data_IF_735202461520
#
_entry.id   IF_735202461520
#
_cell.length_a   1.000
_cell.length_b   1.000
_cell.length_c   1.000
_cell.angle_alpha   90.00
_cell.angle_beta   90.00
_cell.angle_gamma   90.00
#
_symmetry.space_group_name_H-M   'P 1'
#
loop_
_entity.id
_entity.type
_entity.pdbx_description
1 polymer ?
#
# COMPACT_ATOMS: atom_id res chain seq x y z
N UNK A 1 0.05 -14.15 6.69
CA UNK A 1 0.47 -12.96 6.17
C UNK A 1 1.93 -12.91 5.81
N UNK A 2 2.71 -12.58 4.40
CA UNK A 2 3.63 -12.50 4.10
C UNK A 2 4.35 -10.84 3.98
N UNK A 3 5.82 -10.81 4.40
CA UNK A 3 6.50 -9.40 4.29
C UNK A 3 6.82 -9.77 2.82
N UNK A 4 6.02 -8.61 1.96
CA UNK A 4 6.48 -8.17 0.71
C UNK A 4 7.29 -6.68 0.55
N UNK A 5 8.29 -6.48 0.12
CA UNK A 5 9.11 -5.11 0.25
C UNK A 5 9.31 -4.71 -1.03
N UNK A 6 8.77 -3.73 -1.66
CA UNK A 6 9.21 -3.34 -2.86
C UNK A 6 9.65 -1.62 -2.87
N UNK A 7 9.68 -1.21 -3.92
CA UNK A 7 10.62 0.17 -4.54
C UNK A 7 9.65 0.58 -5.50
N UNK A 8 8.73 1.49 -4.97
CA UNK A 8 8.13 2.50 -6.46
C UNK A 8 7.70 3.92 -5.82
N UNK A 9 7.75 4.81 -7.09
CA UNK A 9 7.88 6.60 -6.70
C UNK A 9 6.34 6.17 -6.03
N UNK A 10 6.41 7.49 -5.10
CA UNK A 10 5.51 8.00 -4.03
C UNK A 10 4.19 8.35 -4.82
N UNK A 11 4.40 8.35 -6.28
CA UNK A 11 3.06 8.50 -7.31
C UNK A 11 2.60 7.48 -7.44
N UNK A 12 2.93 6.24 -7.93
CA UNK A 12 2.21 5.11 -8.15
C UNK A 12 1.94 4.83 -6.18
N UNK A 13 2.19 5.24 -5.38
CA UNK A 13 1.78 4.46 -4.10
C UNK A 13 0.41 4.99 -3.75
N UNK A 14 0.17 6.27 -4.04
CA UNK A 14 -1.69 6.73 -3.67
C UNK A 14 -2.21 5.86 -4.62
N UNK A 15 -2.02 4.93 -5.80
CA UNK A 15 -2.70 4.00 -6.44
C UNK A 15 -2.93 3.00 -5.78
N UNK A 16 -1.08 2.23 -5.37
CA UNK A 16 -1.82 0.78 -4.96
C UNK A 16 -2.44 0.72 -3.60
N UNK A 17 -1.96 2.38 -2.60
CA UNK A 17 -2.74 2.24 -1.29
C UNK A 17 -4.50 1.96 -1.69
N UNK A 18 -4.95 3.06 -2.75
CA UNK A 18 -6.37 3.16 -2.78
C UNK A 18 -6.94 1.72 -3.11
N UNK A 19 -6.14 0.84 -4.01
CA UNK A 19 -6.60 -0.24 -4.68
C UNK A 19 -6.24 -1.65 -4.00
N UNK A 20 -4.95 -1.67 -2.92
CA UNK A 20 -4.74 -2.38 -2.20
C UNK A 20 -5.81 -2.38 -0.67
N UNK A 21 -6.06 -1.49 -0.42
CA UNK A 21 -7.10 -1.49 1.03
C UNK A 21 -8.44 -0.95 0.86
N UNK A 22 -8.95 -1.67 0.84
CA UNK A 22 -10.43 -1.50 0.97
C UNK A 22 -11.24 -0.97 2.14
N UNK A 23 -10.71 -0.70 3.13
CA UNK A 23 -10.91 0.20 4.28
C UNK A 23 -9.94 0.55 4.95
N UNK A 24 -9.38 1.55 5.67
CA UNK A 24 -8.34 1.78 6.33
C UNK A 24 -8.78 2.22 7.62
N UNK A 25 -8.37 1.10 9.02
CA UNK A 25 -9.00 1.48 9.96
C UNK A 25 -7.78 1.56 10.44
N UNK A 26 -7.91 2.84 11.56
CA UNK A 26 -6.90 3.03 12.54
C UNK A 26 -7.56 2.40 14.12
N UNK A 27 -6.47 1.95 15.23
CA UNK A 27 -5.42 2.48 14.93
C UNK A 27 -4.09 1.39 14.16
N UNK A 28 -2.91 1.77 13.50
CA UNK A 28 -2.00 1.05 13.98
C UNK A 28 -1.07 1.04 14.81
N UNK A 29 -0.63 0.19 15.60
CA UNK A 29 0.07 0.22 16.76
C UNK A 29 1.28 0.03 16.77
N UNK A 30 1.75 1.18 16.04
CA UNK A 30 3.04 1.20 15.75
C UNK A 30 4.16 2.47 16.10
N UNK A 31 5.32 2.35 16.62
CA UNK A 31 5.93 3.19 17.09
C UNK A 31 5.66 5.08 15.65
N UNK A 32 5.57 5.85 16.43
CA UNK A 32 5.69 7.04 15.64
C UNK A 32 6.82 7.01 15.11
N UNK A 33 6.95 6.58 13.83
CA UNK A 33 8.19 6.96 13.20
C UNK A 33 7.95 7.74 12.45
N UNK A 34 9.18 8.04 11.18
CA UNK A 34 9.66 9.22 10.45
C UNK A 34 8.54 8.40 8.75
N UNK A 35 8.61 7.26 9.18
CA UNK A 35 7.55 6.60 7.91
C UNK A 35 6.03 6.30 8.40
N UNK A 36 5.39 6.64 7.02
CA UNK A 36 4.18 6.79 7.38
C UNK A 36 3.76 5.26 6.91
N UNK A 37 2.92 4.56 7.97
CA UNK A 37 2.49 3.51 7.79
C UNK A 37 0.83 3.29 8.03
N UNK A 38 0.01 2.40 7.04
CA UNK A 38 -1.55 2.61 7.24
C UNK A 38 -1.72 0.97 7.34
N UNK A 39 -2.76 0.58 7.85
CA UNK A 39 -3.47 -0.40 7.89
C UNK A 39 -4.98 -0.66 8.15
N UNK A 40 -5.08 -1.65 7.48
CA UNK A 40 -6.70 -1.59 7.30
C UNK A 40 -7.10 -3.34 6.37
N UNK A 41 -8.01 -3.16 5.56
CA UNK A 41 -8.20 -4.31 5.46
C UNK A 41 -8.23 -4.40 3.58
N UNK A 42 -7.90 -5.31 3.19
CA UNK A 42 -7.29 -5.74 1.94
C UNK A 42 -8.57 -6.03 1.21
N UNK A 43 -8.31 -6.08 -0.01
CA UNK A 43 -9.96 -6.17 -1.21
C UNK A 43 -9.79 -7.64 -0.60
N UNK A 44 -9.09 -8.49 -0.11
CA UNK A 44 -9.71 -10.35 -0.06
C UNK A 44 -10.09 -10.35 1.34
N UNK A 45 -10.41 -9.37 2.12
CA UNK A 45 -11.20 -9.03 3.60
C UNK A 45 -9.99 -9.85 4.22
N UNK A 46 -8.75 -9.92 4.03
CA UNK A 46 -7.71 -10.19 5.31
C UNK A 46 -7.05 -8.97 5.68
N UNK A 47 -6.42 -8.39 6.85
CA UNK A 47 -5.74 -7.40 7.55
C UNK A 47 -4.51 -7.56 7.14
N UNK A 48 -4.27 -6.08 6.23
CA UNK A 48 -3.07 -5.70 5.52
C UNK A 48 -2.61 -4.25 6.04
N UNK A 49 -0.82 -4.32 6.04
CA UNK A 49 -0.39 -3.17 6.89
C UNK A 49 0.56 -2.85 5.99
N UNK A 50 1.02 -1.73 5.48
CA UNK A 50 1.80 -1.34 4.56
C UNK A 50 2.61 0.07 5.31
N UNK A 51 4.10 0.19 5.09
CA UNK A 51 4.97 0.80 5.42
C UNK A 51 5.70 1.14 4.69
N UNK A 52 5.85 2.70 4.69
CA UNK A 52 6.42 3.52 3.53
C UNK A 52 7.24 4.49 4.28
N UNK A 53 8.20 4.18 3.36
CA UNK A 53 9.86 4.66 4.22
C UNK A 53 10.80 5.08 2.91
N UNK A 54 10.27 6.16 2.33
CA UNK A 54 10.74 7.24 1.64
C UNK A 54 10.03 6.50 -0.06
N UNK A 55 11.05 5.89 -1.02
CA UNK A 55 10.63 5.00 -1.65
C UNK A 55 10.71 3.46 -1.62
N UNK A 56 10.89 3.28 -0.25
CA UNK A 56 10.58 2.07 -0.12
C UNK A 56 9.77 1.21 0.63
N UNK A 57 8.64 0.02 0.14
CA UNK A 57 7.51 0.14 0.88
C UNK A 57 7.72 -1.43 0.79
N UNK A 58 6.81 -1.52 2.24
CA UNK A 58 6.53 -2.78 3.01
C UNK A 58 5.56 -3.54 3.60
N UNK A 59 4.99 -4.11 2.55
CA UNK A 59 3.84 -4.86 2.98
C UNK A 59 3.34 -5.92 3.60
N UNK A 60 2.83 -6.27 4.44
CA UNK A 60 2.08 -7.46 5.49
C UNK A 60 1.19 -7.74 5.24
N UNK A 61 1.14 -8.56 4.53
CA UNK A 61 -0.43 -9.31 3.78
C UNK A 61 -0.57 -10.56 2.93
N UNK A 62 -1.36 -10.59 1.96
CA UNK A 62 -1.72 -11.29 1.41
C UNK A 62 -0.49 -10.74 0.07
N UNK A 63 0.52 -12.02 -0.92
CA UNK A 63 0.85 -11.63 -1.69
C UNK A 63 0.14 -11.36 -3.16
N UNK A 64 -0.69 -12.22 -3.14
CA UNK A 64 -1.77 -12.29 -4.56
C UNK A 64 -2.51 -10.95 -4.14
N UNK A 65 -2.91 -9.87 -3.20
CA UNK A 65 -3.69 -8.71 -3.45
C UNK A 65 -2.98 -7.95 -3.52
N UNK A 66 -1.43 -8.03 -3.54
CA UNK A 66 -0.74 -6.44 -3.72
C UNK A 66 -0.19 -7.30 -5.00
N UNK A 67 -0.25 -8.26 -5.82
CA UNK A 67 0.10 -9.13 -6.92
C UNK A 67 -1.06 -8.20 -8.17
N UNK A 68 -2.17 -7.82 -7.62
CA UNK A 68 -3.64 -8.09 -8.29
C UNK A 68 -3.31 -6.19 -8.36
N UNK A 69 -2.64 -5.65 -7.21
CA UNK A 69 -2.49 -4.29 -7.22
C UNK A 69 -1.58 -3.92 -8.41
N UNK A 70 -0.42 -4.60 -8.08
CA UNK A 70 0.88 -4.35 -9.19
C UNK A 70 0.51 -4.65 -10.47
N UNK A 71 -0.11 -5.60 -10.56
CA UNK A 71 -0.55 -6.07 -12.54
C UNK A 71 -1.70 -5.59 -12.91
N UNK A 72 -2.78 -4.96 -11.91
CA UNK A 72 -3.67 -3.75 -11.69
C UNK A 72 -2.85 -2.57 -12.84
N UNK A 73 -3.60 -2.28 -13.70
CA UNK A 73 -3.28 -1.11 -14.19
C UNK A 73 -4.06 0.14 -13.44
N UNK A 74 -2.58 0.57 -12.78
CA UNK A 74 -3.01 1.95 -12.13
C UNK A 74 -3.48 3.19 -13.32
N UNK A 75 -4.77 3.05 -13.44
CA UNK A 75 -5.27 4.31 -14.30
C UNK A 75 -4.01 5.37 -14.93
N UNK A 76 -3.02 5.20 -15.93
CA UNK A 76 -2.05 5.83 -16.28
C UNK A 76 -2.75 6.93 -16.68
N UNK A 77 -2.48 8.36 -16.51
CA UNK A 77 -2.64 9.93 -16.96
C UNK A 77 -4.17 10.87 -16.20
N UNK A 78 -3.84 10.85 -14.70
CA UNK A 78 -3.87 12.62 -14.37
C UNK A 78 -3.00 12.89 -12.87
N UNK A 79 -1.82 12.66 -12.81
CA UNK A 79 -1.01 12.98 -12.22
C UNK A 79 0.52 13.59 -12.74
N UNK A 80 0.03 14.01 -14.00
CA UNK A 80 1.39 15.39 -14.45
C UNK A 80 0.52 16.24 -15.06
N UNK A 81 1.24 17.19 -14.87
CA UNK A 81 1.01 18.71 -14.62
C UNK A 81 -0.33 19.16 -13.38
N UNK A 82 0.10 19.94 -12.32
CA UNK A 82 1.21 21.06 -12.84
C UNK A 82 1.09 21.97 -11.13
#
# INVERSE_FOLDING_TARGET
>A
MQEITFTRPLDELSCIIGTLFTDLEPPCDVERTADLVLCGTTHSGNPGRLRIAGDRCTFYGEPDDLAAVLSGRCPERRCCHG
#
